data_IF_900539168526
#
_entry.id   IF_900539168526
#
_cell.length_a   1.000
_cell.length_b   1.000
_cell.length_c   1.000
_cell.angle_alpha   90.00
_cell.angle_beta   90.00
_cell.angle_gamma   90.00
#
_symmetry.space_group_name_H-M   'P 1'
#
loop_
_entity.id
_entity.type
_entity.pdbx_description
1 polymer ?
#
# COMPACT_ATOMS: atom_id res chain seq x y z
N UNK A 1 17.65 -21.00 -10.67
CA UNK A 1 18.31 -19.62 -10.12
C UNK A 1 17.29 -19.25 -9.10
N UNK A 2 16.54 -19.17 -8.42
CA UNK A 2 16.26 -17.92 -7.14
C UNK A 2 16.47 -16.94 -7.46
N UNK A 3 16.28 -15.85 -8.21
CA UNK A 3 16.81 -14.63 -7.63
C UNK A 3 16.81 -13.64 -6.68
N UNK A 4 17.72 -13.43 -5.80
CA UNK A 4 17.76 -13.47 -4.69
C UNK A 4 16.99 -12.12 -4.26
N UNK A 5 15.90 -12.51 -3.47
CA UNK A 5 14.89 -11.94 -3.10
C UNK A 5 15.76 -10.22 -1.85
N UNK A 6 15.57 -9.56 -2.43
CA UNK A 6 15.95 -8.66 -1.98
C UNK A 6 14.63 -8.16 -0.36
N UNK A 7 14.64 -8.73 0.64
CA UNK A 7 13.40 -8.62 1.40
C UNK A 7 13.79 -7.02 1.86
N UNK A 8 15.08 -6.33 1.54
CA UNK A 8 15.05 -4.84 2.24
C UNK A 8 14.28 -3.90 1.51
N UNK A 9 14.61 -4.03 -0.08
CA UNK A 9 13.84 -3.28 -0.82
C UNK A 9 12.11 -3.18 -1.05
N UNK A 10 11.86 -4.94 -0.61
CA UNK A 10 10.23 -5.06 -0.31
C UNK A 10 9.88 -4.22 0.46
N UNK A 11 10.48 -4.23 1.57
CA UNK A 11 9.63 -4.26 3.31
C UNK A 11 10.05 -2.13 2.79
N UNK A 12 10.76 -1.38 2.14
CA UNK A 12 10.86 0.20 1.81
C UNK A 12 9.55 -0.13 0.68
N UNK A 13 9.19 -0.19 0.08
CA UNK A 13 8.07 -0.51 -0.76
C UNK A 13 6.94 -0.88 -0.20
N UNK A 14 6.74 -1.67 0.59
CA UNK A 14 5.73 -1.61 1.68
C UNK A 14 5.57 -0.42 2.53
N UNK A 15 6.68 0.41 2.64
CA UNK A 15 6.69 1.76 4.12
C UNK A 15 6.55 0.74 4.98
N UNK A 16 7.39 -0.14 5.40
CA UNK A 16 7.77 -0.90 6.90
C UNK A 16 9.24 -0.69 7.34
N UNK A 17 8.98 -0.43 8.31
CA UNK A 17 10.41 -0.02 9.58
C UNK A 17 10.85 -1.53 9.83
N UNK A 18 11.60 -1.88 9.53
CA UNK A 18 11.80 -3.95 9.95
C UNK A 18 13.46 -4.00 10.73
N UNK A 19 13.55 -4.63 11.85
CA UNK A 19 14.81 -4.51 12.22
C UNK A 19 15.60 -5.21 11.78
N UNK A 20 17.60 -5.11 12.07
CA UNK A 20 17.73 -6.06 11.22
C UNK A 20 17.94 -7.78 11.43
N UNK A 21 17.29 -7.94 12.93
CA UNK A 21 16.56 -9.07 13.56
C UNK A 21 15.97 -9.91 12.73
N UNK A 22 14.77 -9.07 12.39
CA UNK A 22 13.69 -9.00 11.88
C UNK A 22 14.14 -9.73 10.22
N UNK A 23 15.09 -8.91 9.86
CA UNK A 23 15.53 -8.74 8.70
C UNK A 23 16.03 -10.32 8.13
N UNK A 24 16.44 -10.84 9.22
CA UNK A 24 17.47 -11.98 9.18
C UNK A 24 16.11 -13.14 8.76
N UNK A 25 14.96 -13.03 9.76
CA UNK A 25 14.05 -14.04 9.81
C UNK A 25 13.80 -14.02 8.56
N UNK A 26 13.09 -12.82 8.52
CA UNK A 26 12.26 -12.92 6.55
C UNK A 26 13.09 -13.19 5.59
N UNK A 27 14.49 -12.67 5.44
CA UNK A 27 15.42 -13.34 4.60
C UNK A 27 15.49 -15.30 4.56
N UNK A 28 14.93 -15.70 5.38
CA UNK A 28 14.68 -17.37 5.54
C UNK A 28 13.15 -17.44 4.95
N UNK A 29 12.41 -16.95 5.69
CA UNK A 29 11.16 -17.41 5.89
C UNK A 29 10.41 -17.04 3.88
N UNK A 30 10.79 -16.01 3.40
CA UNK A 30 9.90 -15.21 2.08
C UNK A 30 10.55 -16.40 0.96
N UNK A 31 11.39 -17.25 0.90
CA UNK A 31 11.92 -17.96 -0.18
C UNK A 31 11.29 -19.21 0.20
N UNK A 32 10.80 -19.57 1.38
CA UNK A 32 9.99 -20.56 2.06
C UNK A 32 8.35 -20.62 1.32
N UNK A 33 8.12 -19.58 1.45
CA UNK A 33 6.93 -19.10 1.42
C UNK A 33 6.97 -18.89 -0.13
N UNK A 34 7.42 -18.46 -1.11
CA UNK A 34 7.60 -18.16 -2.52
C UNK A 34 7.77 -20.21 -3.08
N UNK A 35 8.63 -21.18 -2.13
CA UNK A 35 8.61 -22.26 -2.68
C UNK A 35 7.43 -23.06 -2.42
N UNK A 36 6.44 -22.80 -1.40
CA UNK A 36 5.03 -23.04 -1.12
C UNK A 36 4.16 -22.63 -2.52
N UNK A 37 4.19 -21.30 -2.66
CA UNK A 37 3.59 -20.68 -3.92
C UNK A 37 3.64 -21.43 -5.04
N UNK A 38 4.62 -21.61 -5.93
CA UNK A 38 4.95 -22.62 -6.76
C UNK A 38 4.53 -23.75 -6.92
N UNK A 39 4.00 -24.35 -5.44
CA UNK A 39 3.40 -25.43 -5.71
C UNK A 39 2.06 -24.80 -6.58
N UNK A 40 1.64 -24.30 -6.98
CA UNK A 40 0.74 -24.24 -7.59
C UNK A 40 0.67 -24.01 -9.15
N UNK A 41 2.02 -23.63 -9.37
CA UNK A 41 2.48 -23.79 -11.14
C UNK A 41 2.19 -24.75 -11.41
N UNK A 42 2.48 -25.80 -10.47
CA UNK A 42 1.99 -27.47 -10.90
C UNK A 42 0.70 -28.04 -11.49
N UNK A 43 -0.28 -26.91 -10.58
CA UNK A 43 -1.54 -27.23 -11.31
C UNK A 43 -1.92 -26.51 -12.88
N UNK A 44 -2.27 -27.41 -13.40
CA UNK A 44 -2.71 -27.01 -14.90
C UNK A 44 -4.31 -26.23 -14.89
N UNK A 45 -3.92 -24.69 -14.87
CA UNK A 45 -5.06 -23.54 -14.95
C UNK A 45 -5.28 -23.14 -16.67
N UNK A 46 -5.49 -23.79 -17.22
CA UNK A 46 -6.51 -23.30 -18.29
C UNK A 46 -7.16 -22.55 -18.52
N UNK A 47 -7.11 -21.43 -17.92
CA UNK A 47 -8.26 -20.23 -17.27
C UNK A 47 -8.13 -18.98 -17.95
N UNK A 48 -8.76 -18.61 -18.62
CA UNK A 48 -9.06 -17.22 -19.21
C UNK A 48 -9.36 -16.51 -17.89
N UNK A 49 -8.33 -15.88 -17.33
CA UNK A 49 -8.95 -14.95 -16.23
C UNK A 49 -9.89 -13.65 -16.63
N UNK A 50 -10.90 -13.93 -17.21
CA UNK A 50 -12.11 -12.91 -17.49
C UNK A 50 -12.42 -11.90 -16.54
N UNK A 51 -11.56 -11.03 -16.61
CA UNK A 51 -12.13 -9.79 -15.97
C UNK A 51 -13.83 -10.03 -15.06
N UNK A 52 -14.19 -9.03 -14.11
CA UNK A 52 -15.29 -8.66 -13.89
C UNK A 52 -16.10 -8.48 -14.69
N UNK A 53 -17.32 -9.22 -15.30
CA UNK A 53 -17.54 -8.88 -16.73
C UNK A 53 -18.50 -7.16 -16.91
N UNK A 54 -17.88 -6.35 -15.89
CA UNK A 54 -18.74 -4.90 -16.18
C UNK A 54 -18.13 -4.43 -16.46
N UNK A 55 -18.43 -3.20 -17.43
CA UNK A 55 -18.17 -2.62 -18.67
C UNK A 55 -18.61 -0.74 -17.88
N UNK A 56 -18.00 0.37 -17.84
CA UNK A 56 -18.17 1.56 -17.45
C UNK A 56 -19.36 1.79 -16.61
N UNK A 57 -19.00 1.38 -15.33
CA UNK A 57 -20.19 1.31 -14.03
C UNK A 57 -19.76 3.02 -13.64
N UNK A 58 -20.55 3.48 -14.23
CA UNK A 58 -20.38 5.24 -13.61
C UNK A 58 -21.61 5.38 -12.89
N UNK A 59 -21.17 6.38 -11.73
CA UNK A 59 -21.76 6.98 -10.73
C UNK A 59 -22.36 8.37 -11.45
N UNK A 60 -24.14 8.60 -10.95
CA UNK A 60 -24.35 10.09 -11.75
C UNK A 60 -23.95 11.50 -10.91
N UNK A 61 -23.74 11.97 -11.58
CA UNK A 61 -23.18 13.45 -10.50
C UNK A 61 -24.13 14.29 -10.24
N UNK A 62 -24.84 13.48 -9.17
CA UNK A 62 -25.78 14.28 -8.44
C UNK A 62 -25.48 14.11 -7.22
N UNK A 63 -26.44 14.76 -6.61
CA UNK A 63 -26.21 14.91 -4.72
C UNK A 63 -25.25 14.74 -4.14
N UNK A 64 -23.85 15.76 -4.30
CA UNK A 64 -22.92 16.10 -3.68
C UNK A 64 -23.45 16.39 -1.98
N UNK A 65 -21.98 15.88 -0.96
CA UNK A 65 -22.78 16.27 -0.14
C UNK A 65 -22.12 17.91 0.20
N UNK A 66 -22.71 18.72 0.93
CA UNK A 66 -22.45 19.81 1.12
C UNK A 66 -21.34 20.14 2.15
N UNK A 67 -20.09 21.10 1.45
CA UNK A 67 -18.85 21.60 2.03
C UNK A 67 -18.83 21.81 3.47
N UNK A 68 -18.22 21.23 3.60
CA UNK A 68 -17.81 21.12 5.72
C UNK A 68 -18.84 20.10 6.68
N UNK A 69 -19.48 19.62 6.22
CA UNK A 69 -20.50 18.28 6.59
C UNK A 69 -19.95 17.41 7.21
N UNK A 70 -19.09 16.82 7.06
CA UNK A 70 -18.14 16.19 7.83
C UNK A 70 -16.77 16.52 8.20
N UNK A 71 -16.38 17.49 7.77
CA UNK A 71 -14.79 18.21 8.21
C UNK A 71 -14.52 17.52 9.53
N UNK A 72 -15.80 17.87 10.80
CA UNK A 72 -15.37 17.71 12.20
C UNK A 72 -14.77 16.27 12.65
N UNK A 73 -15.92 15.45 11.63
CA UNK A 73 -15.98 13.71 12.14
C UNK A 73 -14.35 13.40 11.75
N UNK A 74 -14.02 13.96 10.44
CA UNK A 74 -12.90 13.47 9.57
C UNK A 74 -11.65 13.64 10.91
N UNK A 75 -11.11 15.23 10.78
CA UNK A 75 -10.49 15.66 11.82
C UNK A 75 -10.45 15.02 12.84
N UNK A 76 -11.51 15.03 13.73
CA UNK A 76 -11.46 13.90 14.82
C UNK A 76 -10.89 12.55 14.82
N UNK A 77 -11.02 11.81 13.70
CA UNK A 77 -10.09 10.72 13.51
C UNK A 77 -8.53 10.77 13.07
N UNK A 78 -7.84 11.91 12.89
CA UNK A 78 -6.79 12.34 12.43
C UNK A 78 -5.95 11.87 13.57
N UNK A 79 -4.48 11.66 13.60
CA UNK A 79 -3.77 11.53 14.85
C UNK A 79 -3.62 12.95 15.06
N UNK A 80 -3.31 14.23 14.79
CA UNK A 80 -2.96 15.93 14.60
C UNK A 80 -3.39 16.16 13.84
N UNK A 81 -4.16 17.74 14.20
CA UNK A 81 -4.65 18.46 13.19
C UNK A 81 -4.23 19.89 13.59
N UNK A 82 -4.02 20.83 13.09
CA UNK A 82 -4.00 22.09 12.92
C UNK A 82 -5.20 22.66 12.31
N UNK A 83 -5.73 23.74 13.47
CA UNK A 83 -6.89 23.70 12.50
C UNK A 83 -7.95 23.28 11.85
N UNK A 84 -8.16 23.13 10.44
CA UNK A 84 -9.15 22.54 9.39
C UNK A 84 -8.08 21.66 8.63
N UNK A 85 -7.19 21.18 9.53
CA UNK A 85 -6.01 20.39 8.25
C UNK A 85 -5.61 19.26 9.11
N UNK A 86 -4.95 18.32 8.64
CA UNK A 86 -4.44 17.08 9.27
C UNK A 86 -2.95 17.17 9.00
N UNK A 87 -2.24 17.70 10.33
CA UNK A 87 -0.53 17.91 10.48
C UNK A 87 0.10 16.80 10.20
N UNK A 88 1.01 17.09 9.81
CA UNK A 88 2.19 15.97 9.37
C UNK A 88 3.44 16.45 9.66
N UNK A 89 4.57 15.69 9.63
CA UNK A 89 6.12 16.22 9.62
C UNK A 89 6.39 17.02 7.86
N UNK A 90 6.95 17.83 7.94
CA UNK A 90 7.60 18.09 6.43
C UNK A 90 8.50 17.07 6.47
N UNK A 91 8.60 16.44 5.25
CA UNK A 91 9.27 15.57 4.62
C UNK A 91 10.33 15.92 3.85
N UNK A 92 10.04 16.96 3.00
CA UNK A 92 10.71 18.07 1.87
C UNK A 92 10.99 19.29 2.15
N UNK A 93 12.42 19.58 2.13
CA UNK A 93 12.49 20.95 2.64
C UNK A 93 13.50 21.50 0.94
N UNK A 94 13.06 22.27 0.58
CA UNK A 94 13.49 23.65 -0.67
C UNK A 94 14.62 24.11 -0.17
N UNK A 95 16.01 23.83 0.11
CA UNK A 95 16.80 24.70 0.05
C UNK A 95 16.99 25.45 -1.19
N UNK A 96 16.78 27.05 -0.69
CA UNK A 96 16.63 28.04 -1.84
C UNK A 96 18.35 28.64 -1.25
N UNK A 97 19.16 28.02 -2.64
CA UNK A 97 20.30 28.39 -2.60
C UNK A 97 20.25 29.81 -3.18
N UNK A 98 20.41 30.92 -2.43
CA UNK A 98 20.78 32.56 -3.01
C UNK A 98 21.91 32.60 -4.21
#
# INVERSE_FOLDING_TARGET
MADKVDVAALAKLARLEVGPEELVKLEKEIPDILAFVETIQKASAGVEHKGQGLHNVMRVDENAHESGKYTKQLLDAAPAREGDRIAVKQVVSRNKKS
#
